data_IF_143889580673
#
_entry.id   IF_143889580673
#
_cell.length_a   1.000
_cell.length_b   1.000
_cell.length_c   1.000
_cell.angle_alpha   90.00
_cell.angle_beta   90.00
_cell.angle_gamma   90.00
#
_symmetry.space_group_name_H-M   'P 1'
#
loop_
_entity.id
_entity.type
_entity.pdbx_description
1 polymer ?
#
# COMPACT_ATOMS: atom_id res chain seq x y z
N UNK A 1 -3.12 5.64 9.98
CA UNK A 1 -1.85 6.04 9.87
C UNK A 1 -2.06 6.06 7.90
N UNK A 2 -0.94 7.01 7.25
CA UNK A 2 -0.91 6.93 5.60
C UNK A 2 -0.22 6.15 5.38
N UNK A 3 -0.31 5.38 4.05
CA UNK A 3 0.85 4.24 3.21
C UNK A 3 0.20 4.07 1.80
N UNK A 4 1.00 3.76 1.17
CA UNK A 4 0.80 3.14 -0.20
C UNK A 4 1.20 1.78 -0.38
N UNK A 5 0.15 1.01 -1.07
CA UNK A 5 0.14 -0.48 -1.04
C UNK A 5 0.33 -0.87 -2.58
N UNK A 6 1.26 -1.73 -2.60
CA UNK A 6 1.61 -2.24 -3.58
C UNK A 6 0.71 -3.47 -4.19
N UNK A 7 0.08 -3.24 -5.24
CA UNK A 7 -0.80 -4.27 -6.18
C UNK A 7 -0.96 -5.58 -5.87
N UNK A 8 0.47 -6.28 -5.34
CA UNK A 8 0.45 -7.96 -5.31
C UNK A 8 -0.14 -8.21 -3.49
N UNK A 9 0.35 -6.76 -2.87
CA UNK A 9 -0.12 -7.15 -1.32
C UNK A 9 -1.57 -6.91 -1.30
N UNK A 10 -2.42 -6.23 -2.33
CA UNK A 10 -3.68 -5.92 -2.23
C UNK A 10 -4.02 -7.56 -2.98
N UNK A 11 -4.24 -8.13 -4.05
CA UNK A 11 -4.38 -9.31 -4.55
C UNK A 11 -4.12 -10.54 -3.48
N UNK A 12 -3.21 -10.88 -2.63
CA UNK A 12 -2.40 -11.52 -2.02
C UNK A 12 -3.34 -11.56 -0.67
N UNK A 13 -3.96 -10.16 -0.36
CA UNK A 13 -4.85 -9.98 0.63
C UNK A 13 -6.16 -10.47 0.69
N UNK A 14 -6.80 -10.29 -0.50
CA UNK A 14 -8.03 -10.64 -1.34
C UNK A 14 -8.03 -12.17 -1.58
N UNK A 15 -6.85 -13.02 -1.81
CA UNK A 15 -6.85 -14.58 -1.72
C UNK A 15 -5.90 -14.80 -0.26
N UNK A 16 -5.88 -14.68 0.50
CA UNK A 16 -5.58 -15.30 1.65
C UNK A 16 -5.19 -13.88 2.89
N UNK A 17 -6.84 -14.03 3.07
CA UNK A 17 -7.47 -13.31 4.02
C UNK A 17 -6.91 -13.50 5.38
N UNK A 18 -6.36 -14.61 5.88
CA UNK A 18 -6.08 -14.33 7.25
C UNK A 18 -4.43 -14.48 7.32
N UNK A 19 -3.93 -14.00 6.27
CA UNK A 19 -2.53 -13.51 6.80
C UNK A 19 -2.15 -12.13 6.57
N UNK A 20 -1.01 -11.84 6.34
CA UNK A 20 -0.61 -10.25 6.63
C UNK A 20 -1.19 -9.29 5.68
N UNK A 21 -1.10 -9.98 4.28
CA UNK A 21 -1.74 -9.19 3.68
C UNK A 21 -3.09 -8.52 3.76
N UNK A 22 -3.56 -9.63 4.08
CA UNK A 22 -5.42 -9.96 4.64
C UNK A 22 -5.66 -9.26 5.74
N UNK A 23 -4.37 -8.86 6.32
CA UNK A 23 -4.84 -7.56 7.36
C UNK A 23 -4.77 -6.55 7.64
N UNK A 24 -3.48 -6.54 6.20
CA UNK A 24 -3.74 -4.81 5.85
C UNK A 24 -4.69 -4.55 5.22
N UNK A 25 -5.82 -5.39 4.31
CA UNK A 25 -6.54 -4.89 3.14
C UNK A 25 -7.73 -4.69 4.38
N UNK A 26 -8.25 -5.75 5.49
CA UNK A 26 -9.16 -5.29 6.54
C UNK A 26 -8.95 -4.00 7.27
N UNK A 27 -7.88 -3.73 7.60
CA UNK A 27 -7.19 -2.32 8.36
C UNK A 27 -7.31 -1.15 7.13
N UNK A 28 -7.23 -1.40 6.35
CA UNK A 28 -7.71 -0.39 4.92
C UNK A 28 -9.35 -0.53 5.04
N UNK A 29 -10.00 -1.02 4.70
CA UNK A 29 -11.42 -1.30 4.84
C UNK A 29 -12.55 -1.47 5.97
N UNK A 30 -11.41 -0.93 6.85
CA UNK A 30 -11.64 -0.95 8.67
C UNK A 30 -11.69 1.24 9.03
N UNK A 31 -10.72 2.20 7.64
CA UNK A 31 -10.07 3.19 8.05
C UNK A 31 -9.38 3.32 9.12
N UNK A 32 -9.01 2.20 9.22
CA UNK A 32 -7.27 2.30 9.98
C UNK A 32 -6.34 3.04 9.51
N UNK A 33 -6.01 2.45 8.13
CA UNK A 33 -4.82 2.60 6.93
C UNK A 33 -5.35 3.72 6.00
N UNK A 34 -5.02 4.63 5.59
CA UNK A 34 -5.63 5.63 4.46
C UNK A 34 -4.70 5.45 3.37
N UNK A 35 -4.45 4.82 2.25
CA UNK A 35 -4.24 4.49 1.14
C UNK A 35 -4.03 5.93 0.54
N UNK A 36 -2.74 6.16 0.27
CA UNK A 36 -2.65 7.41 -1.01
C UNK A 36 -2.13 6.23 -2.41
N UNK A 37 -3.06 7.40 -3.14
CA UNK A 37 -2.75 6.97 -4.42
C UNK A 37 -2.84 8.18 -5.58
N UNK A 38 -2.83 7.77 -7.14
CA UNK A 38 -3.27 8.41 -7.82
C UNK A 38 -4.39 7.59 -8.71
N UNK A 39 -4.39 8.11 -10.16
CA UNK A 39 -4.99 7.77 -11.51
C UNK A 39 -4.20 6.23 -12.18
N UNK A 40 -3.46 6.71 -11.24
CA UNK A 40 -2.47 4.69 -12.07
C UNK A 40 -2.14 4.06 -11.55
N UNK A 41 -2.26 4.28 -9.86
CA UNK A 41 -2.13 2.95 -9.10
C UNK A 41 -3.92 2.37 -9.27
N UNK A 42 -4.59 3.54 -9.08
CA UNK A 42 -6.09 2.65 -9.05
C UNK A 42 -6.22 2.05 -10.31
N UNK A 43 -5.95 2.62 -11.80
CA UNK A 43 -6.21 2.00 -12.67
C UNK A 43 -5.34 0.39 -12.53
N UNK A 44 -4.28 0.42 -12.10
CA UNK A 44 -3.57 -0.88 -12.03
C UNK A 44 -3.95 -1.78 -11.32
N UNK A 45 -4.51 -1.02 -10.05
CA UNK A 45 -5.63 -2.37 -9.33
C UNK A 45 -6.88 -2.62 -9.68
N UNK A 46 -7.59 -1.71 -10.82
CA UNK A 46 -8.93 -2.12 -11.14
C UNK A 46 -8.53 -3.53 -12.43
N UNK A 47 -7.15 -2.98 -13.12
CA UNK A 47 -6.97 -3.87 -14.27
C UNK A 47 -6.35 -5.43 -13.57
N UNK A 48 -5.15 -5.43 -12.52
CA UNK A 48 -4.88 -6.28 -11.64
C UNK A 48 -6.16 -7.34 -11.44
N UNK A 49 -6.80 -6.80 -10.54
CA UNK A 49 -7.98 -7.53 -10.05
C UNK A 49 -8.94 -8.05 -10.68
N UNK A 50 -9.40 -7.14 -12.22
CA UNK A 50 -9.93 -7.84 -12.57
C UNK A 50 -9.87 -9.06 -13.81
N UNK A 51 -8.75 -9.43 -13.53
CA UNK A 51 -8.03 -10.61 -14.13
C UNK A 51 -8.57 -12.10 -13.97
N UNK A 52 -9.70 -12.64 -15.05
CA UNK A 52 -10.08 -13.90 -14.64
C UNK A 52 -9.33 -15.04 -13.80
N UNK A 53 -8.24 -14.96 -13.76
CA UNK A 53 -7.37 -16.15 -13.29
C UNK A 53 -7.59 -16.24 -11.51
N UNK A 54 -7.83 -14.77 -11.23
CA UNK A 54 -8.13 -14.79 -9.72
C UNK A 54 -9.53 -15.07 -9.26
N UNK A 55 -10.71 -14.93 -10.25
CA UNK A 55 -11.59 -15.30 -10.18
C UNK A 55 -12.73 -14.86 -8.82
N UNK A 56 -11.79 -13.25 -8.52
CA UNK A 56 -12.84 -12.65 -7.86
C UNK A 56 -14.15 -11.52 -7.84
N UNK A 57 -14.87 -12.07 -6.91
CA UNK A 57 -16.23 -11.22 -7.00
C UNK A 57 -16.13 -9.89 -7.44
N UNK A 58 -16.77 -9.53 -8.57
CA UNK A 58 -17.06 -8.09 -9.34
C UNK A 58 -17.16 -7.20 -8.33
N UNK A 59 -18.34 -7.37 -7.79
CA UNK A 59 -19.33 -6.38 -6.77
C UNK A 59 -18.32 -6.11 -5.61
N UNK A 60 -17.72 -7.26 -5.01
CA UNK A 60 -16.61 -7.20 -3.76
C UNK A 60 -15.24 -6.00 -4.48
N UNK A 61 -14.72 -6.16 -5.75
CA UNK A 61 -14.03 -5.51 -6.36
C UNK A 61 -14.22 -3.85 -6.45
N UNK A 62 -15.65 -3.72 -6.81
CA UNK A 62 -16.30 -2.40 -7.12
C UNK A 62 -16.07 -1.78 -5.69
N UNK A 63 -16.63 -2.23 -4.76
CA UNK A 63 -16.76 -2.07 -3.51
C UNK A 63 -15.91 -1.43 -2.56
N UNK A 64 -14.50 -2.72 -2.87
CA UNK A 64 -13.30 -1.98 -2.61
C UNK A 64 -12.82 -0.73 -3.12
N UNK A 65 -12.84 -0.63 -4.34
CA UNK A 65 -11.98 0.33 -5.14
C UNK A 65 -13.22 1.53 -4.73
N UNK A 66 -13.99 1.66 -4.71
CA UNK A 66 -15.25 2.65 -4.50
C UNK A 66 -14.69 3.70 -2.97
N UNK A 67 -14.14 2.17 -2.21
CA UNK A 67 -14.09 2.84 -0.79
C UNK A 67 -12.55 3.62 -0.46
N UNK A 68 -11.76 2.77 -1.42
CA UNK A 68 -10.31 3.34 -1.49
C UNK A 68 -10.68 4.84 -2.49
N UNK A 69 -11.24 5.20 -3.17
CA UNK A 69 -11.44 6.15 -3.83
C UNK A 69 -11.92 7.13 -2.76
N UNK A 70 -13.33 6.76 -2.10
CA UNK A 70 -13.75 8.27 -1.26
C UNK A 70 -12.60 8.28 -0.01
N UNK A 71 -12.07 7.20 0.31
CA UNK A 71 -11.52 7.39 1.77
C UNK A 71 -10.19 7.45 1.97
N UNK A 72 -9.34 7.28 0.86
CA UNK A 72 -7.73 7.50 0.47
C UNK A 72 -7.97 9.18 0.09
N UNK A 73 -6.73 8.71 -0.02
CA UNK A 73 -5.79 10.21 -0.18
C UNK A 73 -5.35 10.11 -1.61
N UNK A 74 -5.82 11.04 -2.73
CA UNK A 74 -4.80 11.52 -3.92
C UNK A 74 -4.10 12.34 -3.77
N UNK A 75 -2.59 11.62 -4.22
CA UNK A 75 -1.41 12.93 -4.20
C UNK A 75 -0.90 12.56 -5.36
N UNK A 76 -0.88 14.00 -5.83
CA UNK A 76 -0.28 14.48 -7.18
C UNK A 76 1.64 14.22 -7.16
N UNK A 77 2.00 13.11 -7.66
CA UNK A 77 3.38 12.90 -7.84
C UNK A 77 4.49 13.85 -9.05
N UNK A 78 5.57 13.90 -8.65
CA UNK A 78 6.46 14.06 -10.30
C UNK A 78 7.64 13.16 -10.20
N UNK A 79 8.00 12.69 -11.15
CA UNK A 79 8.42 11.35 -12.03
C UNK A 79 9.74 11.34 -11.04
N UNK A 80 10.44 10.04 -10.93
CA UNK A 80 11.61 9.93 -9.66
C UNK A 80 12.72 10.51 -10.66
N UNK A 81 13.94 10.94 -10.32
CA UNK A 81 15.06 11.60 -10.32
C UNK A 81 16.04 10.46 -11.26
N UNK A 82 15.78 9.03 -10.16
CA UNK A 82 16.34 7.90 -11.13
C UNK A 82 15.61 7.35 -11.53
N UNK A 83 15.42 6.10 -12.31
CA UNK A 83 14.42 5.30 -12.77
C UNK A 83 14.65 4.01 -12.10
N UNK A 84 13.58 3.04 -11.36
CA UNK A 84 13.28 1.72 -11.05
C UNK A 84 13.83 1.01 -11.87
N UNK A 85 13.99 -0.58 -11.63
CA UNK A 85 13.96 -1.73 -12.66
C UNK A 85 13.31 -1.39 -13.47
N UNK A 86 11.76 -2.13 -12.42
CA UNK A 86 10.81 -2.04 -13.32
C UNK A 86 10.10 -0.35 -13.59
N UNK A 87 9.74 0.07 -14.46
CA UNK A 87 9.10 1.42 -14.01
C UNK A 87 7.61 0.88 -14.08
N UNK A 88 7.01 -0.15 -13.69
CA UNK A 88 5.74 -0.12 -13.45
C UNK A 88 5.25 0.17 -12.04
N UNK A 89 6.58 -0.07 -11.00
CA UNK A 89 6.70 0.47 -9.88
C UNK A 89 6.92 1.82 -9.42
N UNK A 90 7.03 2.60 -10.44
CA UNK A 90 7.61 4.06 -10.22
C UNK A 90 6.61 5.08 -9.31
N UNK A 91 4.85 4.95 -10.34
CA UNK A 91 4.15 5.25 -9.15
C UNK A 91 3.93 5.36 -7.44
N UNK A 92 3.79 3.93 -7.64
CA UNK A 92 3.93 3.77 -6.10
C UNK A 92 5.22 4.30 -5.23
N UNK A 93 6.21 4.51 -5.80
CA UNK A 93 7.46 5.61 -4.88
C UNK A 93 7.08 6.91 -4.93
N UNK A 94 6.55 7.06 -6.40
CA UNK A 94 6.66 8.51 -6.05
C UNK A 94 5.72 9.30 -5.41
N UNK A 95 4.31 8.60 -5.22
CA UNK A 95 3.26 8.73 -4.72
C UNK A 95 3.61 8.69 -2.90
N UNK A 96 4.25 7.64 -2.61
CA UNK A 96 5.20 6.97 -1.20
C UNK A 96 5.96 8.67 -0.54
N UNK A 97 6.45 8.87 -1.71
CA UNK A 97 7.34 10.49 -1.40
C UNK A 97 6.42 11.61 -1.42
N UNK A 98 5.74 11.61 -2.14
CA UNK A 98 5.06 13.06 -2.50
C UNK A 98 4.58 13.47 -1.48
N UNK A 99 3.43 12.12 -0.87
CA UNK A 99 1.91 11.93 -0.08
C UNK A 99 3.37 12.01 1.19
N UNK A 100 4.43 12.00 1.59
CA UNK A 100 5.21 11.50 2.53
C UNK A 100 4.43 10.47 3.66
N UNK A 101 4.09 9.43 2.87
CA UNK A 101 4.04 7.94 3.56
C UNK A 101 4.58 7.41 4.54
N UNK A 102 3.74 6.84 5.41
CA UNK A 102 4.69 6.23 6.49
C UNK A 102 5.62 5.20 5.90
N UNK A 103 5.24 4.86 5.21
CA UNK A 103 5.53 3.63 4.58
C UNK A 103 5.07 2.94 2.76
N UNK A 104 5.56 2.15 2.42
CA UNK A 104 5.21 1.77 1.10
C UNK A 104 5.51 0.24 1.42
N UNK A 105 4.29 -0.71 1.04
CA UNK A 105 3.95 -1.90 1.74
C UNK A 105 3.92 -2.66 0.12
N UNK A 106 5.14 -4.03 -0.02
CA UNK A 106 5.17 -4.58 -1.24
C UNK A 106 5.56 -6.14 -0.44
N UNK A 107 5.13 -6.71 -1.61
CA UNK A 107 6.08 -8.64 -1.58
C UNK A 107 7.27 -8.52 -1.84
N UNK A 108 7.65 -7.64 -2.79
CA UNK A 108 8.64 -7.43 -3.45
C UNK A 108 9.78 -6.89 -3.38
N UNK A 109 10.42 -6.43 -2.28
CA UNK A 109 11.03 -5.39 -1.75
C UNK A 109 12.51 -4.84 -3.02
N UNK A 110 13.38 -6.09 -3.86
CA UNK A 110 13.69 -5.87 -4.54
C UNK A 110 13.90 -4.54 -5.51
N UNK A 111 12.28 -4.33 -6.25
CA UNK A 111 11.71 -3.93 -6.80
C UNK A 111 11.97 -1.76 -6.47
N UNK A 112 11.96 -2.02 -5.01
CA UNK A 112 12.53 -0.36 -5.06
C UNK A 112 13.89 -0.20 -4.36
N UNK A 113 15.00 -0.69 -5.06
CA UNK A 113 16.12 -0.22 -4.36
C UNK A 113 16.46 0.65 -3.61
N UNK A 114 17.53 0.29 -2.33
CA UNK A 114 17.57 1.49 -1.55
C UNK A 114 18.40 2.75 -2.29
N UNK A 115 19.38 2.74 -2.90
CA UNK A 115 19.30 4.33 -3.67
C UNK A 115 18.31 4.65 -4.26
N UNK A 116 17.37 4.27 -5.06
CA UNK A 116 16.42 5.16 -5.31
C UNK A 116 14.99 6.00 -4.14
N UNK A 117 15.23 5.25 -2.66
CA UNK A 117 14.27 5.17 -1.90
C UNK A 117 13.51 6.91 -1.54
N UNK A 118 15.13 7.61 -1.24
CA UNK A 118 14.57 8.65 -0.81
C UNK A 118 14.20 8.71 0.14
N UNK A 119 14.67 7.78 1.45
CA UNK A 119 14.44 7.64 2.72
C UNK A 119 13.09 7.03 2.90
N UNK A 120 12.26 6.95 1.88
CA UNK A 120 11.49 6.19 1.91
C UNK A 120 10.88 4.67 2.34
N UNK A 121 10.58 3.91 3.72
CA UNK A 121 10.60 3.29 4.31
C UNK A 121 9.53 2.31 3.42
N UNK A 122 10.25 0.85 3.31
CA UNK A 122 9.80 0.06 2.01
C UNK A 122 9.61 -1.48 3.26
N UNK A 123 7.76 -1.59 3.49
CA UNK A 123 8.18 -3.02 4.34
C UNK A 123 7.73 -3.96 3.54
N UNK A 124 8.01 -5.51 3.88
CA UNK A 124 6.85 -6.75 4.03
C UNK A 124 5.49 -6.25 4.19
N UNK A 125 4.99 -6.98 3.77
CA UNK A 125 3.89 -6.99 4.97
C UNK A 125 3.95 -7.68 5.97
N UNK A 126 4.59 -8.61 6.67
CA UNK A 126 4.76 -9.11 7.93
C UNK A 126 5.41 -8.34 8.66
N UNK A 127 6.55 -7.46 8.09
CA UNK A 127 7.68 -6.42 8.53
C UNK A 127 6.38 -4.97 8.91
N UNK A 128 5.79 -5.31 8.28
CA UNK A 128 4.82 -3.66 8.57
C UNK A 128 3.54 -4.28 9.37
N UNK A 129 3.18 -5.58 9.72
CA UNK A 129 2.13 -5.49 11.04
C UNK A 129 3.29 -5.29 12.19
N UNK A 130 4.51 -5.50 12.51
CA UNK A 130 5.42 -5.52 13.43
C UNK A 130 5.68 -4.19 13.69
N UNK A 131 5.86 -3.33 12.72
CA UNK A 131 5.70 -2.01 12.34
C UNK A 131 4.69 -1.23 13.22
N UNK A 132 3.85 -1.61 13.24
CA UNK A 132 2.39 -0.83 13.26
C UNK A 132 1.72 -1.04 14.64
N UNK A 133 2.40 -2.48 14.98
CA UNK A 133 2.01 -3.36 16.46
C UNK A 133 2.88 -2.19 17.47
N UNK A 134 4.55 -1.87 17.17
CA UNK A 134 5.12 -1.22 17.73
C UNK A 134 5.04 0.15 17.71
N UNK A 135 4.36 0.97 16.67
CA UNK A 135 4.13 2.07 16.63
C UNK A 135 2.90 2.38 17.69
N UNK A 136 1.76 1.33 17.41
CA UNK A 136 0.89 2.33 18.69
C UNK A 136 1.28 1.73 20.28
N UNK A 137 2.10 0.38 20.43
CA UNK A 137 2.42 0.65 21.56
C UNK A 137 2.91 1.91 22.35
N UNK A 138 3.98 2.29 21.36
CA UNK A 138 4.56 3.65 21.71
C UNK A 138 3.65 4.92 21.90
N UNK A 139 2.96 4.67 20.95
CA UNK A 139 1.58 6.06 20.91
C UNK A 139 0.72 5.88 22.49
N UNK A 140 0.09 4.66 22.72
CA UNK A 140 -1.06 4.43 23.73
C UNK A 140 0.42 4.76 25.17
N UNK A 141 1.40 4.42 25.21
CA UNK A 141 2.38 4.91 26.33
C UNK A 141 3.21 5.49 26.52
N UNK A 142 2.85 6.86 26.46
CA UNK A 142 3.91 8.13 26.04
C UNK A 142 4.79 8.22 27.06
N UNK A 143 5.63 7.71 27.68
CA UNK A 143 6.48 7.61 28.76
C UNK A 143 5.61 7.90 30.27
N UNK A 144 5.85 6.37 30.85
CA UNK A 144 5.05 6.76 32.41
C UNK A 144 6.28 7.58 33.32
N UNK A 145 6.13 8.03 34.00
CA UNK A 145 7.48 8.82 34.56
C UNK A 145 8.22 7.97 35.00
#
# INVERSE_FOLDING_TARGET
MKIVLDTNVLVSGLLTPFGSSGEIVRMVSAGILILQFDSRILLEYQEVLYRPKFQFNKEHIDTLLAYVKQNGQVIPASPLKKRLPDPDDEPFLEIAIAGRAACLITGNKSHFPRKSRQGMKILSPSEFIDFYRKYNEDTEHPHSP
#
